data_IF_797982285568
#
_entry.id   IF_797982285568
#
_cell.length_a   1.000
_cell.length_b   1.000
_cell.length_c   1.000
_cell.angle_alpha   90.00
_cell.angle_beta   90.00
_cell.angle_gamma   90.00
#
_symmetry.space_group_name_H-M   'P 1'
#
loop_
_entity.id
_entity.type
_entity.pdbx_description
1 polymer ?
#
# COMPACT_ATOMS: atom_id res chain seq x y z
N UNK A 1 -13.47 17.80 -6.70
CA UNK A 1 -13.72 17.17 -5.89
C UNK A 1 -13.24 17.59 -4.69
N UNK A 2 -14.91 18.03 -3.69
CA UNK A 2 -14.81 18.05 -2.57
C UNK A 2 -14.24 16.72 -1.80
N UNK A 3 -13.42 16.57 -0.32
CA UNK A 3 -13.16 15.72 0.10
C UNK A 3 -13.91 14.73 0.52
N UNK A 4 -13.71 13.66 0.53
CA UNK A 4 -14.85 12.84 0.58
C UNK A 4 -15.10 12.14 2.26
N UNK A 5 -15.55 12.27 3.65
CA UNK A 5 -15.01 11.66 4.81
C UNK A 5 -15.31 10.36 4.83
N UNK A 6 -16.30 9.68 3.85
CA UNK A 6 -16.32 8.24 4.15
C UNK A 6 -15.17 7.48 3.39
N UNK A 7 -14.14 8.62 2.26
CA UNK A 7 -13.14 7.83 1.86
C UNK A 7 -12.11 7.96 3.16
N UNK A 8 -12.17 8.94 3.70
CA UNK A 8 -11.40 9.39 4.76
C UNK A 8 -11.03 8.11 6.07
N UNK A 9 -12.29 7.93 6.47
CA UNK A 9 -12.44 6.93 7.33
C UNK A 9 -12.18 5.53 7.04
N UNK A 10 -12.54 5.02 5.88
CA UNK A 10 -12.05 3.75 5.26
C UNK A 10 -10.57 4.23 5.17
N UNK A 11 -9.99 4.63 4.74
CA UNK A 11 -8.30 4.65 4.85
C UNK A 11 -7.43 5.02 6.16
N UNK A 12 -8.34 5.47 7.35
CA UNK A 12 -8.16 4.75 8.69
C UNK A 12 -8.12 4.08 9.12
N UNK A 13 -9.54 3.37 8.94
CA UNK A 13 -9.49 1.83 8.94
C UNK A 13 -8.74 0.61 8.63
N UNK A 14 -8.23 1.08 7.16
CA UNK A 14 -7.50 0.35 6.54
C UNK A 14 -6.23 0.32 7.43
N UNK A 15 -5.73 1.43 7.65
CA UNK A 15 -4.18 1.44 8.25
C UNK A 15 -4.21 1.32 9.93
N UNK A 16 -5.32 0.76 10.28
CA UNK A 16 -5.76 0.61 11.79
C UNK A 16 -5.55 -1.40 11.78
N UNK A 17 -6.65 -1.32 10.74
CA UNK A 17 -6.39 -2.92 10.38
C UNK A 17 -4.46 -3.73 10.46
N UNK A 18 -3.76 -2.76 9.93
CA UNK A 18 -2.80 -3.17 8.75
C UNK A 18 -1.17 -3.13 10.50
N UNK A 19 -1.63 -2.01 11.37
CA UNK A 19 -0.97 -1.91 12.69
C UNK A 19 -1.28 -3.00 13.34
N UNK A 20 -2.84 -3.56 13.44
CA UNK A 20 -3.33 -4.36 14.94
C UNK A 20 -2.86 -5.26 14.19
N UNK A 21 -2.70 -5.54 12.99
CA UNK A 21 -2.05 -7.20 12.45
C UNK A 21 -0.56 -7.62 12.54
N UNK A 22 0.31 -6.26 12.12
CA UNK A 22 1.52 -6.27 12.82
C UNK A 22 1.72 -6.22 13.77
N UNK A 23 1.24 -5.58 14.87
CA UNK A 23 1.63 -5.95 16.41
C UNK A 23 1.02 -6.79 16.87
N UNK A 24 -0.13 -8.00 16.67
CA UNK A 24 -0.40 -8.81 16.98
C UNK A 24 0.16 -9.73 16.41
N UNK A 25 0.38 -9.83 15.00
CA UNK A 25 1.92 -10.76 15.05
C UNK A 25 3.27 -10.83 15.75
N UNK A 26 3.61 -9.63 16.02
CA UNK A 26 4.72 -9.71 16.78
C UNK A 26 4.96 -10.37 18.52
N UNK A 27 3.65 -9.80 18.63
CA UNK A 27 3.61 -10.15 19.83
C UNK A 27 2.80 -11.71 20.21
N UNK A 28 2.52 -12.60 19.20
CA UNK A 28 1.72 -13.98 19.06
C UNK A 28 0.27 -13.86 19.91
N UNK A 29 -0.10 -12.56 19.65
CA UNK A 29 -1.71 -12.24 19.74
C UNK A 29 -2.94 -12.44 18.88
N UNK A 30 -4.18 -12.85 18.94
CA UNK A 30 -4.70 -13.75 17.71
C UNK A 30 -5.16 -12.54 16.98
N UNK A 31 -5.38 -11.48 17.10
CA UNK A 31 -5.57 -10.33 16.62
C UNK A 31 -4.50 -10.40 15.15
N UNK A 32 -2.65 -10.82 15.01
CA UNK A 32 -2.03 -11.39 14.22
C UNK A 32 -2.51 -12.56 13.69
N UNK A 33 -3.18 -13.48 13.84
CA UNK A 33 -3.56 -14.27 12.86
C UNK A 33 -3.70 -14.71 11.86
N UNK A 34 -3.76 -15.49 11.14
CA UNK A 34 -4.04 -15.57 9.55
C UNK A 34 -5.68 -16.44 9.81
N UNK A 35 -6.80 -16.42 9.18
CA UNK A 35 -7.75 -16.33 8.69
C UNK A 35 -8.09 -17.29 6.99
N UNK A 36 -8.90 -18.01 7.04
CA UNK A 36 -9.26 -18.51 5.71
C UNK A 36 -8.67 -19.93 5.31
N UNK A 37 -8.61 -20.08 3.66
CA UNK A 37 -8.65 -20.91 3.43
C UNK A 37 -6.86 -21.12 3.01
N UNK A 38 -5.80 -22.31 3.29
CA UNK A 38 -4.67 -22.27 3.27
C UNK A 38 -4.34 -22.59 1.31
N UNK A 39 -2.94 -21.79 0.93
CA UNK A 39 -2.83 -21.64 -0.39
C UNK A 39 -4.14 -21.32 -1.46
N UNK A 40 -5.07 -20.52 -0.84
CA UNK A 40 -6.13 -19.96 -1.65
C UNK A 40 -6.64 -18.41 -1.04
N UNK A 41 -6.89 -18.11 -0.39
CA UNK A 41 -7.27 -17.16 0.00
C UNK A 41 -7.04 -16.90 1.82
N UNK A 42 -5.99 -16.51 2.47
CA UNK A 42 -5.48 -17.04 3.92
C UNK A 42 -4.37 -15.58 4.04
N UNK A 43 -5.72 -14.93 4.75
CA UNK A 43 -5.43 -13.08 5.22
C UNK A 43 -5.13 -13.35 6.67
N UNK A 44 -4.56 -12.39 6.96
CA UNK A 44 -4.21 -11.47 8.03
C UNK A 44 -5.49 -10.14 8.14
N UNK A 45 -5.77 -9.61 9.41
CA UNK A 45 -5.96 -8.18 9.48
C UNK A 45 -5.82 -7.24 8.72
N UNK A 46 -4.06 -7.19 8.46
CA UNK A 46 -3.26 -6.70 7.67
C UNK A 46 -3.69 -6.59 6.22
N UNK A 47 -3.73 -7.99 5.78
CA UNK A 47 -4.36 -8.00 4.24
C UNK A 47 -5.44 -7.94 3.89
N UNK A 48 -6.67 -7.58 4.94
CA UNK A 48 -7.72 -7.07 4.64
C UNK A 48 -7.62 -5.38 4.96
N UNK A 49 -6.83 -4.59 5.16
CA UNK A 49 -6.61 -3.78 5.37
C UNK A 49 -5.86 -3.46 4.04
N UNK A 50 -5.11 -3.92 3.63
CA UNK A 50 -4.62 -3.65 1.81
C UNK A 50 -5.17 -3.98 1.15
N UNK A 51 -6.36 -4.63 1.25
CA UNK A 51 -7.75 -4.76 0.48
C UNK A 51 -8.59 -3.88 0.04
N UNK A 52 -8.75 -3.16 1.45
CA UNK A 52 -9.40 -1.75 1.86
C UNK A 52 -9.03 -1.09 0.49
N UNK A 53 -7.55 -0.27 1.18
CA UNK A 53 -6.90 0.37 0.31
C UNK A 53 -6.65 0.39 -1.64
N UNK A 54 -6.77 -1.04 -2.11
CA UNK A 54 -6.83 -0.92 -3.15
C UNK A 54 -7.96 -0.78 -3.81
N UNK A 55 -9.09 -1.22 -3.11
CA UNK A 55 -10.58 -0.84 -3.53
C UNK A 55 -10.69 0.63 -3.11
N UNK A 56 -10.12 1.49 -2.25
CA UNK A 56 -10.04 2.68 -2.27
C UNK A 56 -9.42 3.70 -3.62
N UNK A 57 -8.26 3.18 -3.76
CA UNK A 57 -7.08 3.37 -4.76
C UNK A 57 -8.09 3.19 -6.26
N UNK A 58 -8.70 2.14 -6.43
CA UNK A 58 -9.50 1.90 -7.86
C UNK A 58 -10.78 3.06 -7.46
N UNK A 59 -11.49 3.09 -6.32
CA UNK A 59 -12.85 4.12 -6.32
C UNK A 59 -12.10 5.36 -6.73
N UNK A 60 -11.34 5.78 -6.58
CA UNK A 60 -10.87 7.23 -7.01
C UNK A 60 -9.88 7.16 -8.32
N UNK A 61 -9.76 6.24 -8.47
CA UNK A 61 -9.00 6.18 -10.30
C UNK A 61 -10.53 5.65 -11.09
N UNK A 62 -12.00 5.35 -10.26
CA UNK A 62 -12.92 5.42 -11.32
C UNK A 62 -13.82 6.98 -10.83
N UNK A 63 -13.43 7.63 -10.16
CA UNK A 63 -13.90 9.08 -9.51
C UNK A 63 -13.06 9.92 -10.38
N UNK A 64 -12.16 9.67 -10.88
CA UNK A 64 -10.97 10.53 -10.97
C UNK A 64 -11.48 10.74 -13.06
N UNK A 65 -11.38 11.61 -13.22
CA UNK A 65 -11.86 12.02 -15.07
C UNK A 65 -10.82 11.33 -15.41
N UNK A 66 -10.33 10.22 -15.50
CA UNK A 66 -9.03 9.35 -16.15
C UNK A 66 -9.48 9.15 -17.72
N UNK A 67 -10.78 9.66 -18.35
CA UNK A 67 -11.09 9.38 -19.54
C UNK A 67 -11.46 11.06 -20.12
N UNK A 68 -10.96 12.40 -19.69
CA UNK A 68 -11.21 13.48 -20.77
C UNK A 68 -10.09 14.13 -20.06
N UNK A 69 -9.13 14.17 -21.93
CA UNK A 69 -8.63 15.67 -22.25
C UNK A 69 -6.89 15.09 -21.95
N UNK A 70 -6.34 14.63 -21.04
CA UNK A 70 -4.89 14.58 -21.21
C UNK A 70 -4.14 13.53 -21.55
N UNK A 71 -4.82 12.58 -21.98
CA UNK A 71 -4.00 11.02 -22.42
C UNK A 71 -3.66 10.60 -21.18
N UNK A 72 -3.42 9.25 -21.55
CA UNK A 72 -2.99 7.84 -19.97
C UNK A 72 -0.88 8.52 -19.96
N UNK A 73 -0.50 8.69 -20.60
CA UNK A 73 0.74 9.14 -19.51
C UNK A 73 0.92 10.42 -18.67
N UNK A 74 0.13 11.13 -18.82
CA UNK A 74 -0.31 12.01 -17.76
C UNK A 74 -0.58 11.69 -16.59
N UNK A 75 -2.09 10.37 -16.59
CA UNK A 75 -2.36 9.90 -16.12
C UNK A 75 -1.51 9.20 -14.81
N UNK A 76 -1.24 8.60 -15.20
CA UNK A 76 0.33 7.46 -14.78
C UNK A 76 1.44 8.95 -14.22
N UNK A 77 1.87 9.91 -15.17
CA UNK A 77 2.67 11.01 -14.35
C UNK A 77 1.93 11.04 -12.95
N UNK A 78 0.37 11.62 -12.96
CA UNK A 78 -0.38 12.31 -12.08
C UNK A 78 0.03 11.02 -10.53
N UNK A 79 0.31 9.51 -11.15
CA UNK A 79 -0.06 8.57 -10.15
C UNK A 79 1.27 8.97 -9.23
N UNK A 80 2.04 8.92 -9.86
CA UNK A 80 3.83 8.41 -9.79
C UNK A 80 4.24 9.70 -9.10
N UNK A 81 3.73 11.01 -9.40
CA UNK A 81 4.30 12.11 -8.74
C UNK A 81 3.18 12.30 -7.57
N UNK A 82 2.74 11.20 -7.59
CA UNK A 82 1.92 11.94 -6.18
C UNK A 82 2.14 10.26 -5.10
N UNK A 83 2.30 9.33 -5.34
CA UNK A 83 3.08 8.26 -4.16
C UNK A 83 4.61 8.72 -4.06
N UNK A 84 5.02 8.38 -5.06
CA UNK A 84 7.10 8.53 -5.14
C UNK A 84 7.79 9.44 -4.38
N UNK A 85 6.66 11.23 -4.44
CA UNK A 85 7.97 11.49 -3.57
C UNK A 85 7.69 11.65 -2.08
N UNK A 86 6.48 10.82 -1.45
CA UNK A 86 6.44 10.27 -0.15
C UNK A 86 7.25 8.94 0.14
N UNK A 87 7.21 8.13 -0.82
CA UNK A 87 8.08 7.19 -0.93
C UNK A 87 9.44 7.12 -0.47
N UNK A 88 10.02 7.81 -1.37
CA UNK A 88 11.65 8.28 -0.93
C UNK A 88 11.56 9.15 0.02
N UNK A 89 11.21 9.34 0.67
CA UNK A 89 11.12 10.10 1.86
C UNK A 89 11.17 8.87 3.10
N UNK A 90 10.05 8.39 2.76
CA UNK A 90 10.39 7.02 3.94
C UNK A 90 11.47 6.05 3.51
N UNK A 91 12.05 6.07 2.35
CA UNK A 91 12.66 4.84 2.19
C UNK A 91 14.39 5.44 3.46
N UNK A 92 15.32 6.86 3.52
CA UNK A 92 16.12 7.24 4.31
C UNK A 92 15.26 6.61 5.77
N UNK A 93 14.53 6.77 6.60
CA UNK A 93 13.84 6.15 7.83
C UNK A 93 13.83 4.79 7.78
N UNK A 94 13.52 4.27 6.62
CA UNK A 94 13.25 2.76 6.54
C UNK A 94 14.69 2.10 6.79
N UNK A 95 15.54 2.86 5.77
CA UNK A 95 17.23 2.09 6.38
C UNK A 95 17.80 2.73 7.68
N UNK A 96 17.21 3.77 8.11
CA UNK A 96 17.71 4.06 9.70
C UNK A 96 16.67 2.94 10.65
N UNK A 97 15.69 2.59 10.31
CA UNK A 97 15.00 1.63 10.96
C UNK A 97 15.64 0.16 10.84
N UNK A 98 16.23 0.00 9.75
CA UNK A 98 16.89 -1.19 9.24
C UNK A 98 17.76 -1.46 10.26
N UNK A 99 18.98 -0.14 10.05
CA UNK A 99 20.19 -0.26 10.99
C UNK A 99 19.77 -0.03 11.99
N UNK A 100 19.30 0.66 12.54
CA UNK A 100 18.88 1.07 14.56
C UNK A 100 18.58 -0.72 14.90
N UNK A 101 17.66 -1.33 13.86
CA UNK A 101 17.24 -2.59 14.26
C UNK A 101 18.17 -3.42 14.21
N UNK A 102 19.20 -3.79 13.41
CA UNK A 102 20.14 -4.80 13.58
C UNK A 102 20.95 -4.29 14.41
N UNK A 103 21.46 -3.10 14.92
CA UNK A 103 22.18 -2.76 16.24
C UNK A 103 21.84 -2.96 17.43
N UNK A 104 20.36 -2.81 17.71
CA UNK A 104 20.18 -2.50 19.09
C UNK A 104 19.69 -4.08 19.45
N UNK A 105 19.16 -5.25 18.30
CA UNK A 105 18.53 -6.38 18.68
C UNK A 105 19.64 -7.82 18.50
N UNK A 106 20.55 -7.54 17.29
CA UNK A 106 21.72 -8.11 16.91
C UNK A 106 22.85 -8.12 17.74
N UNK A 107 23.19 -6.51 18.24
CA UNK A 107 23.87 -6.35 17.92
C UNK A 107 25.52 -6.45 17.14
N UNK A 108 24.83 -6.09 15.65
CA UNK A 108 25.95 -6.46 14.60
C UNK A 108 25.70 -5.23 13.67
N UNK A 109 26.83 -5.15 13.09
CA UNK A 109 26.72 -3.95 12.17
C UNK A 109 26.27 -4.77 10.59
N UNK A 110 25.13 -4.12 10.52
CA UNK A 110 24.01 -4.44 9.25
C UNK A 110 24.58 -4.35 8.17
N UNK A 111 24.62 -5.32 6.87
CA UNK A 111 24.93 -5.61 5.67
C UNK A 111 24.63 -4.29 4.89
N UNK A 112 24.93 -3.49 4.21
CA UNK A 112 24.40 -2.22 4.22
C UNK A 112 23.75 -2.39 2.89
N UNK A 113 23.70 -3.65 1.40
CA UNK A 113 23.38 -4.31 0.40
C UNK A 113 23.32 -5.70 0.10
N UNK A 114 22.83 -6.01 1.20
CA UNK A 114 22.68 -7.93 1.29
C UNK A 114 21.75 -8.23 -0.03
N UNK A 115 21.46 -7.86 -1.18
CA UNK A 115 20.95 -8.16 -2.12
C UNK A 115 22.03 -7.84 -3.15
N UNK A 116 23.03 -7.35 -3.17
CA UNK A 116 24.25 -6.56 -3.66
C UNK A 116 23.44 -4.97 -4.62
N UNK A 117 24.76 -4.25 -4.64
CA UNK A 117 24.15 -2.75 -4.39
C UNK A 117 23.37 -2.14 -5.42
N UNK A 118 23.58 -2.93 -7.00
CA UNK A 118 22.82 -2.47 -8.00
C UNK A 118 21.37 -3.00 -7.73
N UNK A 119 20.99 -4.15 -7.46
CA UNK A 119 19.52 -4.64 -7.22
C UNK A 119 19.04 -3.72 -5.60
N UNK A 120 19.55 -3.76 -4.51
CA UNK A 120 19.23 -2.72 -3.74
C UNK A 120 18.82 -1.52 -3.60
N UNK A 121 19.79 -0.94 -4.46
CA UNK A 121 19.63 0.84 -5.05
C UNK A 121 18.32 1.18 -5.86
N UNK A 122 17.92 -0.17 -6.82
CA UNK A 122 16.97 -0.17 -7.93
C UNK A 122 15.48 -0.26 -7.34
N UNK A 123 15.87 -1.29 -7.00
CA UNK A 123 14.48 -1.89 -5.75
C UNK A 123 14.20 -0.42 -4.88
N UNK A 124 15.25 -0.01 -4.03
CA UNK A 124 14.77 0.64 -3.36
C UNK A 124 14.34 2.14 -3.79
N UNK A 125 14.38 2.36 -5.02
CA UNK A 125 14.07 3.47 -5.75
C UNK A 125 13.00 3.24 -6.20
N UNK A 126 12.81 2.29 -6.81
CA UNK A 126 11.47 1.77 -7.60
C UNK A 126 10.17 1.51 -6.88
N UNK A 127 10.35 0.55 -5.62
CA UNK A 127 9.30 -0.20 -4.93
C UNK A 127 9.32 -1.38 -5.59
N UNK A 128 10.14 -1.88 -6.79
CA UNK A 128 10.12 -3.02 -7.34
C UNK A 128 10.74 -4.31 -7.02
N UNK A 129 11.16 -3.98 -5.68
CA UNK A 129 11.58 -5.79 -5.03
C UNK A 129 10.69 -6.95 -5.22
N UNK A 130 9.22 -7.13 -5.10
CA UNK A 130 8.72 -8.00 -5.48
C UNK A 130 8.61 -8.81 -6.68
N UNK A 131 8.86 -8.05 -7.55
CA UNK A 131 9.04 -8.55 -9.47
C UNK A 131 10.29 -9.05 -9.37
N UNK A 132 11.52 -9.13 -8.42
CA UNK A 132 12.67 -10.07 -8.48
C UNK A 132 12.65 -11.01 -7.08
N UNK A 133 11.40 -11.03 -6.69
CA UNK A 133 11.39 -12.39 -6.00
C UNK A 133 11.80 -11.96 -4.32
N UNK A 134 12.06 -10.31 -4.34
CA UNK A 134 12.64 -9.77 -2.70
C UNK A 134 11.15 -9.57 -2.44
N UNK A 135 10.43 -9.68 -1.71
CA UNK A 135 9.03 -9.35 -0.80
C UNK A 135 8.89 -7.68 -1.26
N UNK A 136 9.19 -7.32 -0.26
CA UNK A 136 9.82 -5.61 -0.56
C UNK A 136 10.71 -5.21 -0.13
N UNK A 137 12.25 -6.26 -0.39
CA UNK A 137 13.39 -6.13 -0.16
C UNK A 137 13.81 -5.58 1.32
N UNK A 138 15.06 -5.35 1.95
CA UNK A 138 15.96 -5.60 3.15
C UNK A 138 15.38 -4.33 4.05
N UNK A 139 15.07 -3.04 3.11
CA UNK A 139 14.78 -1.61 4.13
C UNK A 139 13.20 -2.07 4.50
N UNK A 140 12.76 -1.31 3.18
CA UNK A 140 11.11 -1.20 3.41
C UNK A 140 10.40 -2.24 2.75
N UNK A 141 10.05 -3.39 3.90
CA UNK A 141 9.28 -4.23 3.51
C UNK A 141 7.68 -4.01 2.85
N UNK A 142 7.04 -2.84 3.14
CA UNK A 142 5.81 -2.36 2.56
C UNK A 142 5.78 -2.22 1.10
N UNK A 143 7.37 -1.66 0.97
CA UNK A 143 7.56 -1.24 -0.49
C UNK A 143 6.86 -2.01 -1.51
N UNK A 144 7.05 -3.49 -1.42
CA UNK A 144 6.19 -4.60 -2.00
C UNK A 144 4.71 -3.90 -2.95
N UNK A 145 3.75 -3.35 -1.99
CA UNK A 145 2.81 -2.59 -1.79
C UNK A 145 2.86 -1.63 -3.38
N UNK A 146 4.08 -0.64 -3.47
CA UNK A 146 3.98 0.21 -4.59
C UNK A 146 4.60 -0.27 -5.77
N UNK A 147 4.90 -1.49 -5.98
CA UNK A 147 4.69 -2.21 -7.32
C UNK A 147 3.75 -2.94 -7.50
N UNK A 148 2.52 -3.30 -6.62
CA UNK A 148 1.28 -3.43 -6.82
C UNK A 148 0.63 -2.79 -7.02
N UNK A 149 0.16 -1.68 -6.44
CA UNK A 149 -0.43 -0.51 -6.63
C UNK A 149 -0.31 0.29 -8.19
N UNK A 150 1.10 0.67 -8.22
CA UNK A 150 1.62 1.19 -9.88
C UNK A 150 1.16 0.38 -10.57
N UNK A 151 1.57 -1.61 -10.90
CA UNK A 151 0.94 -2.33 -11.81
C UNK A 151 -0.54 -1.86 -11.73
N UNK A 152 -1.29 -1.72 -10.75
CA UNK A 152 -2.95 -1.57 -11.37
C UNK A 152 -3.27 -0.36 -11.46
N UNK A 153 -2.35 0.86 -11.26
CA UNK A 153 -2.69 1.96 -12.37
C UNK A 153 -2.11 1.92 -13.57
N UNK A 154 -1.50 1.03 -13.91
CA UNK A 154 -0.79 0.77 -15.57
C UNK A 154 -2.25 0.46 -16.09
N UNK A 155 -2.72 -0.93 -15.31
CA UNK A 155 -3.91 -1.48 -15.81
C UNK A 155 -5.27 -0.71 -15.67
N UNK A 156 -5.56 0.21 -14.92
CA UNK A 156 -6.30 1.09 -14.62
C UNK A 156 -7.10 1.71 -16.08
N UNK A 157 -6.80 2.32 -17.10
CA UNK A 157 -7.86 2.59 -18.17
C UNK A 157 -7.99 1.54 -18.55
N UNK A 158 -7.83 0.01 -18.76
CA UNK A 158 -8.22 -0.67 -19.80
C UNK A 158 -9.77 -0.80 -18.65
N UNK A 159 -9.36 -1.33 -17.76
CA UNK A 159 -10.50 -1.40 -16.43
C UNK A 159 -11.53 -0.69 -16.62
N UNK A 160 -10.85 0.75 -16.33
CA UNK A 160 -11.86 1.46 -16.82
C UNK A 160 -13.00 2.08 -17.88
N UNK A 161 -12.34 1.62 -19.10
CA UNK A 161 -12.64 1.14 -20.65
C UNK A 161 -13.81 0.75 -20.48
N UNK A 162 -13.16 -1.12 -20.02
CA UNK A 162 -14.26 -1.90 -19.67
C UNK A 162 -15.65 -2.12 -18.93
N UNK A 163 -15.47 -1.28 -17.98
CA UNK A 163 -16.62 -1.00 -16.92
C UNK A 163 -17.36 0.25 -17.01
N UNK A 164 -16.96 0.87 -17.66
CA UNK A 164 -17.68 1.53 -18.23
C UNK A 164 -18.63 1.03 -19.17
N UNK A 165 -18.18 0.16 -20.30
CA UNK A 165 -18.85 -0.44 -21.38
C UNK A 165 -20.05 -1.66 -20.74
N UNK A 166 -19.22 -2.34 -19.68
CA UNK A 166 -19.66 -3.82 -19.30
C UNK A 166 -19.67 -3.69 -17.78
N UNK A 167 -20.29 -3.08 -16.70
CA UNK A 167 -19.71 -3.09 -15.73
C UNK A 167 -19.94 -3.97 -14.60
N UNK A 168 -21.29 -4.63 -14.97
CA UNK A 168 -21.27 -6.41 -14.05
C UNK A 168 -20.36 -7.15 -14.83
N UNK A 169 -20.23 -7.60 -15.86
CA UNK A 169 -19.43 -8.54 -17.29
C UNK A 169 -17.69 -8.10 -16.41
N UNK A 170 -17.88 -7.22 -16.48
CA UNK A 170 -16.30 -6.64 -16.02
C UNK A 170 -15.36 -7.11 -14.85
N UNK A 171 -16.80 -7.04 -13.39
CA UNK A 171 -16.59 -7.07 -12.54
C UNK A 171 -16.27 -8.65 -11.99
N UNK A 172 -17.27 -9.22 -12.53
CA UNK A 172 -17.53 -10.53 -12.57
C UNK A 172 -16.10 -11.43 -13.65
N UNK A 173 -15.80 -10.84 -14.57
CA UNK A 173 -14.39 -11.48 -15.13
C UNK A 173 -13.29 -11.20 -14.46
N UNK A 174 -13.14 -10.03 -13.55
CA UNK A 174 -11.66 -9.47 -12.65
C UNK A 174 -11.81 -10.37 -11.37
N UNK A 175 -13.11 -10.66 -11.00
CA UNK A 175 -13.02 -11.98 -10.08
C UNK A 175 -12.72 -13.32 -9.90
N UNK A 176 -13.69 -13.31 -11.54
CA UNK A 176 -12.69 -14.89 -11.95
C UNK A 176 -11.04 -15.34 -12.06
N UNK A 177 -10.68 -14.08 -12.85
CA UNK A 177 -8.86 -13.53 -13.00
C UNK A 177 -8.43 -14.04 -11.46
N UNK A 178 -9.08 -13.64 -10.67
CA UNK A 178 -8.01 -13.02 -9.32
C UNK A 178 -8.32 -14.56 -8.66
N UNK A 179 -9.47 -15.16 -8.84
CA UNK A 179 -9.81 -16.50 -8.04
C UNK A 179 -8.66 -17.23 -8.58
N UNK A 180 -8.36 -17.24 -10.12
CA UNK A 180 -7.43 -18.59 -11.10
C UNK A 180 -6.38 -18.34 -10.59
N UNK A 181 -6.34 -16.99 -10.38
CA UNK A 181 -4.47 -16.54 -10.67
C UNK A 181 -4.09 -16.70 -9.05
N UNK A 182 -4.89 -16.63 -7.96
CA UNK A 182 -4.54 -17.30 -6.46
C UNK A 182 -4.97 -18.90 -6.07
N UNK A 183 -5.85 -19.50 -7.08
CA UNK A 183 -5.26 -20.63 -7.25
C UNK A 183 -4.02 -21.28 -7.73
N UNK A 184 -3.67 -20.31 -8.91
CA UNK A 184 -2.28 -20.98 -9.65
C UNK A 184 -1.12 -20.65 -8.72
N UNK A 185 -1.19 -19.46 -8.18
CA UNK A 185 -0.29 -18.88 -7.24
C UNK A 185 0.12 -19.54 -6.17
N UNK A 186 -1.35 -20.05 -5.25
CA UNK A 186 -1.18 -20.80 -4.53
C UNK A 186 -0.42 -21.99 -4.78
N UNK A 187 -0.63 -23.05 -5.52
CA UNK A 187 -0.45 -24.65 -6.28
C UNK A 187 0.93 -24.44 -6.40
N UNK A 188 1.10 -23.22 -8.03
CA UNK A 188 2.76 -23.61 -8.42
C UNK A 188 3.75 -21.97 -7.75
N UNK A 189 3.42 -21.12 -7.17
CA UNK A 189 3.92 -20.01 -7.13
C UNK A 189 4.30 -19.04 -8.02
N UNK A 190 5.20 -18.12 -8.46
CA UNK A 190 4.64 -17.43 -9.98
C UNK A 190 5.31 -18.18 -10.97
N UNK A 191 4.55 -17.81 -12.14
CA UNK A 191 4.97 -18.32 -13.36
C UNK A 191 6.66 -18.03 -13.96
N UNK A 192 6.94 -17.11 -13.38
CA UNK A 192 8.03 -16.47 -14.01
C UNK A 192 9.57 -16.54 -12.87
N UNK A 193 9.34 -16.56 -11.61
CA UNK A 193 10.15 -16.81 -10.82
C UNK A 193 10.41 -18.64 -11.18
N UNK A 194 11.52 -19.30 -11.53
CA UNK A 194 12.41 -20.41 -11.03
C UNK A 194 12.51 -20.53 -10.16
N UNK A 195 11.76 -21.38 -9.48
CA UNK A 195 12.43 -21.50 -7.70
C UNK A 195 13.70 -22.71 -7.77
N UNK A 196 14.61 -22.29 -7.29
CA UNK A 196 16.12 -23.46 -7.33
C UNK A 196 14.86 -24.56 -6.67
N UNK A 197 15.89 -26.01 -6.72
CA UNK A 197 15.28 -26.94 -6.24
C UNK A 197 15.03 -27.00 -4.52
N UNK A 198 16.32 -26.80 -4.01
CA UNK A 198 15.93 -26.23 -2.48
C UNK A 198 14.61 -25.09 -2.22
N UNK A 199 14.10 -23.92 -2.95
CA UNK A 199 13.48 -23.05 -2.94
C UNK A 199 11.88 -24.15 -3.42
N UNK A 200 11.95 -25.11 -4.08
CA UNK A 200 10.91 -26.01 -4.60
C UNK A 200 10.21 -26.76 -3.47
N UNK A 201 11.64 -27.25 -2.52
CA UNK A 201 11.34 -28.33 -1.53
C UNK A 201 10.44 -27.30 -0.28
N UNK A 202 11.59 -26.07 -0.13
CA UNK A 202 11.35 -25.29 0.77
C UNK A 202 9.33 -24.92 0.69
N UNK A 203 9.39 -24.71 -0.64
CA UNK A 203 7.83 -23.99 -0.97
C UNK A 203 6.87 -25.16 -0.68
N UNK A 204 7.14 -26.53 -1.29
CA UNK A 204 6.40 -27.99 -1.03
C UNK A 204 6.21 -27.85 0.59
N UNK A 205 7.54 -27.87 1.47
CA UNK A 205 6.93 -27.77 2.87
C UNK A 205 6.09 -27.04 3.17
N UNK A 206 6.38 -25.51 3.21
CA UNK A 206 5.49 -24.15 3.17
C UNK A 206 4.04 -24.28 2.79
N UNK A 207 3.91 -24.98 1.55
CA UNK A 207 2.20 -25.59 1.45
C UNK A 207 1.93 -26.16 1.84
N UNK A 208 2.26 -27.10 2.77
CA UNK A 208 1.89 -27.84 4.34
C UNK A 208 1.40 -26.95 5.41
N UNK A 209 2.91 -26.04 5.44
CA UNK A 209 2.42 -25.41 7.05
C UNK A 209 1.61 -24.31 6.81
N UNK A 210 1.60 -23.65 6.13
CA UNK A 210 0.57 -22.46 5.26
C UNK A 210 1.29 -21.21 5.44
N UNK A 211 2.67 -21.16 4.99
CA UNK A 211 3.23 -19.68 4.89
C UNK A 211 4.30 -19.77 3.77
N UNK A 212 4.12 -18.99 2.58
CA UNK A 212 4.79 -19.33 1.41
C UNK A 212 5.53 -17.59 1.47
N UNK A 213 6.75 -18.12 1.31
CA UNK A 213 8.20 -16.90 1.31
C UNK A 213 7.72 -16.54 0.53
N UNK A 214 7.55 -14.73 0.90
CA UNK A 214 7.61 -13.47 -0.51
C UNK A 214 5.67 -13.58 -0.90
N UNK A 215 5.05 -14.50 -0.09
CA UNK A 215 3.61 -14.08 -0.69
C UNK A 215 2.84 -14.04 -1.33
N UNK A 216 3.04 -14.33 -2.90
CA UNK A 216 2.94 -14.06 -4.20
C UNK A 216 1.53 -13.75 -4.24
N UNK A 217 0.44 -14.31 -3.80
CA UNK A 217 -0.71 -13.67 -3.64
C UNK A 217 -1.41 -12.15 -3.39
N UNK A 218 -0.29 -11.45 -2.12
CA UNK A 218 -0.38 -10.34 -1.59
C UNK A 218 0.14 -9.19 -2.80
N UNK A 219 0.48 -9.56 -3.46
CA UNK A 219 1.91 -8.30 -4.44
C UNK A 219 1.28 -8.62 -6.32
N UNK A 220 0.75 -10.10 -6.42
CA UNK A 220 1.00 -10.17 -7.69
C UNK A 220 -0.41 -9.51 -8.15
N UNK A 221 -0.30 -8.84 -9.34
CA UNK A 221 -1.38 -7.84 -9.57
C UNK A 221 -2.77 -8.81 -10.10
N UNK A 222 -2.65 -10.13 -10.95
CA UNK A 222 -3.51 -10.52 -11.16
C UNK A 222 -4.74 -11.20 -10.32
N UNK A 223 -3.98 -11.21 -9.40
CA UNK A 223 -4.35 -12.01 -7.29
C UNK A 223 -5.60 -10.65 -6.81
N UNK A 224 -4.98 -9.61 -7.12
CA UNK A 224 -5.91 -8.16 -6.66
C UNK A 224 -6.71 -7.31 -7.66
N UNK A 225 -6.85 -7.62 -8.79
CA UNK A 225 -7.33 -7.14 -9.44
C UNK A 225 -8.89 -6.93 -9.27
N UNK A 226 -9.82 -7.90 -8.94
CA UNK A 226 -11.15 -7.87 -8.65
C UNK A 226 -11.55 -6.58 -7.05
N UNK A 227 -10.24 -6.49 -5.88
CA UNK A 227 -10.35 -5.38 -4.90
C UNK A 227 -10.06 -4.26 -5.61
N UNK A 228 -9.07 -3.90 -6.25
CA UNK A 228 -9.02 -2.65 -7.44
C UNK A 228 -9.91 -2.33 -8.23
N UNK A 229 -11.01 -3.08 -8.73
CA UNK A 229 -11.77 -3.06 -10.16
C UNK A 229 -13.26 -3.14 -9.26
N UNK A 230 -13.55 -4.06 -7.98
CA UNK A 230 -14.75 -3.18 -7.54
C UNK A 230 -14.75 -2.05 -6.75
N UNK A 231 -13.86 -1.27 -6.43
CA UNK A 231 -13.68 0.45 -6.41
C UNK A 231 -13.91 1.10 -7.44
N UNK A 232 -13.31 0.90 -8.58
CA UNK A 232 -13.93 1.64 -10.01
C UNK A 232 -15.55 1.50 -9.77
N UNK A 233 -15.90 0.49 -9.72
CA UNK A 233 -16.94 -0.30 -10.01
C UNK A 233 -18.15 0.49 -9.20
N UNK A 234 -18.03 0.53 -7.57
CA UNK A 234 -18.39 1.24 -6.95
C UNK A 234 -18.77 2.80 -7.03
N UNK A 235 -17.21 3.28 -7.32
CA UNK A 235 -17.16 4.83 -8.09
C UNK A 235 -18.05 4.97 -9.70
N UNK A 236 -18.52 4.27 -10.20
CA UNK A 236 -19.29 4.47 -11.16
C UNK A 236 -20.91 3.92 -10.90
N UNK A 237 -20.92 3.12 -10.59
CA UNK A 237 -22.27 2.51 -10.36
C UNK A 237 -23.05 3.35 -8.36
N UNK A 238 -22.62 3.57 -8.10
CA UNK A 238 -22.95 4.22 -6.46
C UNK A 238 -23.48 5.67 -6.71
N UNK A 239 -24.66 6.28 -6.15
CA UNK A 239 -24.93 7.71 -6.45
C UNK A 239 -23.90 8.56 -5.83
N UNK A 240 -23.30 9.90 -6.53
CA UNK A 240 -22.07 10.99 -6.28
C UNK A 240 -22.63 11.42 -4.42
N UNK A 241 -23.82 11.57 -4.25
CA UNK A 241 -23.86 12.03 -2.65
C UNK A 241 -23.44 10.62 -1.40
N UNK A 242 -23.44 9.63 -1.97
CA UNK A 242 -22.51 8.64 -0.93
C UNK A 242 -21.26 8.84 -0.70
N UNK A 243 -20.64 9.36 -1.30
CA UNK A 243 -18.91 10.00 -1.45
C UNK A 243 -19.16 11.56 -1.48
N UNK A 244 -20.37 12.68 -1.13
CA UNK A 244 -19.92 13.82 -0.68
C UNK A 244 -20.79 14.01 0.74
N UNK A 245 -21.69 13.01 0.84
CA UNK A 245 -23.33 13.45 1.81
C UNK A 245 -22.73 13.50 3.19
N UNK A 246 -21.91 12.41 3.77
CA UNK A 246 -21.45 12.21 5.06
C UNK A 246 -20.71 13.46 5.49
N UNK A 247 -21.44 13.96 6.74
CA UNK A 247 -20.78 15.16 7.95
C UNK A 247 -20.57 14.30 8.42
N UNK A 248 -18.96 14.08 8.79
CA UNK A 248 -18.51 13.34 10.56
C UNK A 248 -17.91 14.02 11.23
N UNK A 249 -18.69 14.26 12.62
CA UNK A 249 -17.80 14.38 13.61
C UNK A 249 -16.44 14.27 13.99
N UNK A 250 -15.61 15.45 14.30
CA UNK A 250 -13.86 15.86 14.46
C UNK A 250 -13.17 15.68 12.62
N UNK A 251 -14.11 16.39 11.87
CA UNK A 251 -13.57 16.72 10.12
C UNK A 251 -12.14 17.06 10.16
N UNK A 252 -11.31 17.56 11.13
CA UNK A 252 -10.08 18.14 10.92
C UNK A 252 -9.41 17.11 11.18
N UNK A 253 -9.52 16.05 12.47
CA UNK A 253 -8.94 15.08 13.25
C UNK A 253 -9.06 13.92 12.23
N UNK A 254 -10.07 13.59 11.52
CA UNK A 254 -10.33 12.87 10.32
C UNK A 254 -9.15 12.81 9.26
N UNK A 255 -9.54 14.40 8.90
CA UNK A 255 -9.06 14.67 7.53
C UNK A 255 -7.33 14.29 8.16
N UNK A 256 -6.66 14.42 8.76
CA UNK A 256 -5.39 14.64 9.30
C UNK A 256 -4.96 12.95 9.76
N UNK A 257 -5.38 12.10 10.55
CA UNK A 257 -5.27 10.87 10.32
C UNK A 257 -5.37 10.35 8.91
N UNK A 258 -6.90 10.60 8.42
CA UNK A 258 -7.01 9.81 6.35
C UNK A 258 -5.00 10.57 5.71
N UNK A 259 -4.86 11.87 6.32
CA UNK A 259 -3.74 12.34 5.54
C UNK A 259 -2.63 11.08 5.69
N UNK A 260 -2.15 11.09 7.37
CA UNK A 260 -1.43 9.98 7.72
C UNK A 260 -1.45 8.71 7.34
N UNK A 261 -2.46 7.92 7.03
CA UNK A 261 -2.96 6.56 6.64
C UNK A 261 -1.49 6.19 5.69
N UNK A 262 -1.44 6.36 4.78
CA UNK A 262 -0.18 6.24 3.59
C UNK A 262 1.34 6.37 4.11
N UNK A 263 1.88 7.70 4.81
CA UNK A 263 2.82 7.60 5.52
C UNK A 263 3.14 6.74 6.40
N UNK A 264 2.27 6.20 7.37
CA UNK A 264 2.12 5.13 8.44
C UNK A 264 2.44 3.99 8.10
N UNK A 265 1.23 3.64 7.01
CA UNK A 265 1.58 2.73 5.87
C UNK A 265 3.31 2.33 5.38
N UNK A 266 4.07 3.24 5.28
CA UNK A 266 5.09 3.07 4.71
C UNK A 266 6.22 2.55 5.65
N UNK A 267 5.90 3.50 6.65
CA UNK A 267 7.19 3.13 7.82
C UNK A 267 6.83 2.38 9.33
N UNK A 268 5.65 2.10 9.55
CA UNK A 268 5.27 0.92 10.55
C UNK A 268 5.84 0.41 10.58
N UNK A 269 6.41 -1.00 9.68
CA UNK A 269 7.16 -1.42 9.79
C UNK A 269 8.86 -1.92 9.88
N UNK A 270 9.38 -0.88 9.40
CA UNK A 270 11.15 -0.75 9.51
C UNK A 270 11.20 -0.46 11.30
N UNK A 271 9.95 -0.01 11.63
CA UNK A 271 10.53 0.79 13.36
C UNK A 271 9.72 -0.67 14.46
N UNK A 272 9.11 -2.01 13.94
CA UNK A 272 8.03 -2.15 14.73
C UNK A 272 9.00 -3.13 15.93
N UNK A 273 10.52 -3.28 15.21
CA UNK A 273 11.04 -3.79 16.34
C UNK A 273 11.76 -2.86 17.94
N UNK A 274 10.82 -1.89 17.74
CA UNK A 274 10.76 -0.63 18.93
C UNK A 274 10.39 -1.56 20.07
N UNK A 275 8.95 -2.24 19.88
CA UNK A 275 7.97 -2.95 20.53
C UNK A 275 8.64 -3.66 21.77
N UNK A 276 9.97 -4.95 21.05
CA UNK A 276 10.56 -6.10 21.62
C UNK A 276 11.27 -5.23 21.85
N UNK A 277 11.69 -4.12 21.76
CA UNK A 277 13.44 -3.63 22.27
C UNK A 277 12.85 -2.80 23.68
N UNK A 278 11.91 -2.32 23.39
CA UNK A 278 11.25 -1.41 24.99
C UNK A 278 10.73 -2.11 25.68
N UNK A 279 10.13 -3.42 25.49
CA UNK A 279 9.82 -4.27 26.65
C UNK A 279 11.08 -5.12 27.41
N UNK A 280 12.06 -5.45 26.53
CA UNK A 280 13.75 -5.86 26.93
C UNK A 280 14.14 -4.96 27.89
N UNK A 281 14.12 -3.71 27.53
CA UNK A 281 13.89 -2.59 28.55
C UNK A 281 13.32 -2.48 30.04
N UNK A 282 12.54 -3.03 30.01
CA UNK A 282 11.07 -3.12 31.43
C UNK A 282 10.09 -2.68 31.28
N UNK A 283 9.85 -2.01 30.30
CA UNK A 283 8.44 -0.97 29.77
C UNK A 283 7.37 -2.09 29.65
N UNK A 284 6.73 -1.93 30.13
CA UNK A 284 4.83 -3.17 29.86
C UNK A 284 4.59 -3.22 28.14
N UNK A 285 4.43 -4.18 27.99
CA UNK A 285 3.65 -4.25 26.38
C UNK A 285 3.16 -3.21 26.15
N UNK A 286 1.71 -2.44 26.28
CA UNK A 286 0.83 -1.21 26.08
C UNK A 286 1.30 0.09 26.43
N UNK A 287 2.45 0.09 27.43
CA UNK A 287 3.17 1.40 27.21
C UNK A 287 4.41 0.90 26.29
N UNK A 288 5.32 0.39 25.41
CA UNK A 288 5.68 0.03 24.69
C UNK A 288 5.23 0.04 23.05
N UNK A 289 3.70 -0.72 23.17
CA UNK A 289 3.40 -0.20 21.74
C UNK A 289 2.94 1.48 21.57
N UNK A 290 2.28 2.44 23.16
CA UNK A 290 1.66 2.95 22.72
C UNK A 290 3.04 4.29 22.58
N UNK A 291 4.26 4.08 22.57
CA UNK A 291 5.71 4.67 22.21
C UNK A 291 5.69 4.64 21.16
N UNK A 292 5.94 3.23 20.62
CA UNK A 292 6.26 3.12 18.69
C UNK A 292 5.03 3.74 18.36
N UNK A 293 3.74 3.68 18.53
CA UNK A 293 2.71 4.12 17.98
C UNK A 293 2.99 5.77 17.81
N UNK A 294 3.04 6.62 19.09
CA UNK A 294 3.52 8.28 19.05
C UNK A 294 4.92 8.13 18.17
N UNK A 295 6.26 7.65 18.13
CA UNK A 295 6.97 8.11 17.80
C UNK A 295 6.54 7.39 16.09
N UNK A 296 6.18 6.78 15.47
CA UNK A 296 5.77 6.56 13.67
C UNK A 296 4.78 7.30 13.74
N UNK A 297 3.98 7.58 14.70
CA UNK A 297 2.62 8.99 14.13
C UNK A 297 3.41 10.30 14.15
N UNK A 298 4.52 10.71 14.66
CA UNK A 298 5.33 11.87 14.77
C UNK A 298 5.62 11.70 13.56
N UNK A 299 6.34 10.73 12.97
CA UNK A 299 7.71 10.72 12.04
C UNK A 299 6.88 10.47 10.83
N UNK A 300 5.44 9.88 10.49
CA UNK A 300 4.90 9.81 9.46
C UNK A 300 3.73 11.61 8.95
N UNK A 301 3.75 11.98 10.50
CA UNK A 301 3.61 13.86 10.47
C UNK A 301 4.80 14.58 9.98
N UNK A 302 5.85 14.42 10.10
CA UNK A 302 7.23 15.34 9.69
C UNK A 302 7.49 14.87 8.13
N UNK A 303 7.17 13.81 7.61
CA UNK A 303 7.44 13.50 6.57
C UNK A 303 6.15 14.10 5.72
N UNK A 304 4.95 14.04 6.12
CA UNK A 304 4.10 14.60 5.17
C UNK A 304 3.91 15.79 5.08
N UNK A 305 4.59 16.53 6.14
CA UNK A 305 4.35 18.37 6.57
C UNK A 305 6.07 18.15 5.49
N UNK A 306 7.16 17.40 5.30
CA UNK A 306 8.14 18.07 4.41
C UNK A 306 7.79 17.93 2.57
N UNK A 307 6.75 16.84 2.52
CA UNK A 307 6.28 16.59 1.16
C UNK A 307 5.15 17.85 1.06
N UNK A 308 4.80 18.00 1.66
CA UNK A 308 3.61 19.03 1.41
C UNK A 308 4.87 20.33 1.35
N UNK A 309 5.69 20.62 1.86
CA UNK A 309 6.74 21.75 1.41
C UNK A 309 7.16 21.56 0.04
N UNK A 310 7.94 20.51 0.05
CA UNK A 310 8.64 20.32 -1.18
C UNK A 310 7.32 20.62 -2.56
N UNK A 311 6.19 20.01 -2.35
CA UNK A 311 4.96 20.02 -3.60
C UNK A 311 4.75 21.49 -3.72
N UNK A 312 4.66 22.33 -2.47
CA UNK A 312 4.37 23.85 -2.79
C UNK A 312 5.25 24.78 -2.81
N UNK A 313 6.80 24.43 -2.85
CA UNK A 313 7.64 25.05 -3.59
C UNK A 313 8.04 25.50 -5.14
N UNK A 314 8.55 26.65 -5.03
CA UNK A 314 8.81 27.18 -6.55
C UNK A 314 8.88 26.37 -7.53
N UNK A 315 9.51 25.29 -7.84
CA UNK A 315 10.22 24.32 -8.56
C UNK A 315 8.52 23.60 -9.42
N UNK A 316 7.49 23.50 -8.14
CA UNK A 316 5.95 22.49 -8.31
C UNK A 316 5.03 23.46 -9.01
N UNK A 317 5.25 25.20 -8.24
CA UNK A 317 4.37 26.29 -8.08
C UNK A 317 4.05 26.79 -9.97
N UNK A 318 5.14 26.28 -10.67
CA UNK A 318 5.20 26.98 -12.09
C UNK A 318 4.67 25.92 -12.98
N UNK A 319 3.96 25.07 -12.73
CA UNK A 319 3.56 23.71 -13.59
C UNK A 319 1.54 23.73 -13.31
N UNK A 320 1.08 24.32 -12.70
CA UNK A 320 -0.75 24.54 -12.80
C UNK A 320 -0.69 25.32 -14.07
N UNK A 321 -1.31 24.72 -14.85
CA UNK A 321 -1.80 25.68 -16.37
C UNK A 321 -2.83 26.34 -15.49
N UNK A 322 -2.80 27.44 -15.81
CA UNK A 322 -3.97 28.66 -15.52
C UNK A 322 -4.92 28.08 -16.61
N UNK A 323 -6.31 27.91 -15.29
CA UNK A 323 -7.82 27.59 -15.57
C UNK A 323 -8.21 28.70 -16.17
N UNK A 324 -8.49 28.86 -17.50
CA UNK A 324 -9.06 29.51 -18.42
C UNK A 324 -10.08 30.14 -17.40
N UNK A 325 -10.06 31.63 -17.07
CA UNK A 325 -11.18 32.79 -17.24
C UNK A 325 -12.00 32.38 -18.27
N UNK A 326 -13.19 32.42 -17.64
CA UNK A 326 -14.32 32.20 -18.61
C UNK A 326 -14.61 33.70 -18.75
N UNK A 327 -14.75 34.32 -19.92
CA UNK A 327 -15.00 35.81 -20.31
C UNK A 327 -15.81 35.96 -19.44
N UNK A 328 -16.02 37.13 -18.67
CA UNK A 328 -17.10 37.86 -18.19
C UNK A 328 -18.37 38.60 -18.87
N UNK A 329 -19.06 37.97 -18.81
CA UNK A 329 -20.41 38.35 -19.56
C UNK A 329 -20.44 39.85 -18.77
N UNK A 330 -20.62 40.84 -19.58
CA UNK A 330 -21.33 41.68 -19.38
C UNK A 330 -22.62 42.00 -19.64
N UNK A 331 -23.41 42.24 -18.48
CA UNK A 331 -25.07 42.73 -18.37
C UNK A 331 -25.01 43.87 -17.73
#
# INVERSE_FOLDING_TARGET
>A
MNRSPLLDSLRILAIALVLIAHIGQLLGHASGDFFGLKNFYFVSLGGLGVSLFLVLSGALAGLGNASRRNGYPHYLLKKVMRIYPLYWLSVPLAMLGYALGAGLLAGDVPEMFPNGFATDLLGSLSGFYAWIGLWGGPYNPPSWYISLIMSLYVLAPAMLWFMKRWPHRTLGALLAISLAARYYVGQWGLPFMVPSLFEQVEGWLYRQYGFMPGRPGDWFPPCRLFEFGLGIYLAQNLPQALWSGSRLPFGNATRLLADLSFPLFLIHYPFLFLVPSLMAQGLSEWLAIAVYLALILVAAFQINTLEQRIRSGPLFSRRQPQSFRAPEARR
#
